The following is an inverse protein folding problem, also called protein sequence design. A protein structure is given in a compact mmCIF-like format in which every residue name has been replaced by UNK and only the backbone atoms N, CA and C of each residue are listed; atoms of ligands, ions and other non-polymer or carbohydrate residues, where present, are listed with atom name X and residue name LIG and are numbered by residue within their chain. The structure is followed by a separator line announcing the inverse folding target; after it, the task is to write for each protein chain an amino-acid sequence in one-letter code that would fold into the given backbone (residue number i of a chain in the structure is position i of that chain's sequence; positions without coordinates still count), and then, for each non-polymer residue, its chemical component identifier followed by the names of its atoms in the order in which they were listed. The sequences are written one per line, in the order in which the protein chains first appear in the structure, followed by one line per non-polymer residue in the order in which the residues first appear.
data_IF_524305029537
#
_entry.id   IF_524305029537
#
_cell.length_a   1.000
_cell.length_b   1.000
_cell.length_c   1.000
_cell.angle_alpha   90.00
_cell.angle_beta   90.00
_cell.angle_gamma   90.00
#
_symmetry.space_group_name_H-M   'P 1'
#
loop_
_entity.id
_entity.type
_entity.pdbx_description
1 polymer ?
#
# COMPACT_ATOMS: atom_id res chain seq x y z
N UNK A 1 6.24 -7.02 7.29
CA UNK A 1 6.90 -5.81 8.22
C UNK A 1 7.29 -5.69 9.60
N UNK A 2 5.94 -5.86 10.19
CA UNK A 2 6.98 -6.14 11.67
C UNK A 2 7.21 -7.22 12.15
N UNK A 3 7.26 -8.23 11.55
CA UNK A 3 7.83 -9.75 11.91
C UNK A 3 9.06 -9.60 11.31
N UNK A 4 9.63 -8.67 10.22
CA UNK A 4 10.71 -9.27 9.46
C UNK A 4 12.05 -7.82 9.11
N UNK A 5 10.96 -7.14 9.19
CA UNK A 5 11.49 -5.23 9.23
C UNK A 5 11.32 -4.65 7.75
N UNK A 6 11.87 -3.32 8.07
CA UNK A 6 11.56 -3.06 6.72
C UNK A 6 12.89 -3.13 5.66
N UNK A 7 13.78 -3.60 6.13
CA UNK A 7 14.53 -3.68 4.84
C UNK A 7 14.33 -5.02 4.13
N UNK A 8 14.21 -6.41 4.78
CA UNK A 8 13.72 -7.58 4.00
C UNK A 8 12.90 -7.39 3.58
N UNK A 9 11.05 -6.82 4.28
CA UNK A 9 9.92 -6.69 3.36
C UNK A 9 9.99 -5.58 2.32
N UNK A 10 10.89 -4.93 2.12
CA UNK A 10 10.73 -4.09 0.79
C UNK A 10 11.25 -4.60 -0.07
N UNK A 11 12.45 -4.98 0.17
CA UNK A 11 13.59 -5.60 -1.01
C UNK A 11 12.90 -6.35 -1.09
N UNK A 12 12.04 -7.73 -1.08
CA UNK A 12 11.29 -8.71 -1.26
C UNK A 12 9.70 -8.15 -2.19
N UNK A 13 9.21 -6.97 -1.94
CA UNK A 13 8.35 -6.44 -2.46
C UNK A 13 8.73 -5.86 -3.97
N UNK A 14 10.41 -5.11 -3.97
CA UNK A 14 10.71 -4.53 -4.99
C UNK A 14 10.85 -5.94 -6.15
N UNK A 15 11.92 -7.00 -5.50
CA UNK A 15 12.08 -7.59 -6.39
C UNK A 15 10.70 -8.52 -6.84
N UNK A 16 9.58 -8.91 -5.96
CA UNK A 16 8.14 -9.22 -6.38
C UNK A 16 7.80 -8.54 -7.59
N UNK A 17 7.83 -7.04 -7.76
CA UNK A 17 7.51 -6.06 -8.69
C UNK A 17 8.20 -6.45 -10.53
N UNK A 18 8.72 -7.70 -10.48
CA UNK A 18 9.04 -8.31 -11.60
C UNK A 18 7.86 -9.06 -12.20
N UNK A 19 7.23 -9.83 -11.38
CA UNK A 19 6.15 -10.70 -11.40
C UNK A 19 4.74 -10.29 -12.01
N UNK A 20 4.21 -9.07 -11.49
CA UNK A 20 2.97 -8.21 -11.94
C UNK A 20 3.74 -7.42 -13.77
N UNK A 21 4.80 -7.01 -13.80
CA UNK A 21 5.39 -6.40 -14.60
C UNK A 21 5.55 -7.59 -15.95
N UNK A 22 6.05 -8.51 -15.70
CA UNK A 22 6.08 -9.48 -16.69
C UNK A 22 4.57 -10.23 -17.23
N UNK A 23 3.73 -10.46 -15.90
CA UNK A 23 2.39 -10.58 -16.19
C UNK A 23 1.66 -9.81 -17.12
N UNK A 24 2.00 -8.16 -16.45
CA UNK A 24 1.57 -7.11 -17.92
C UNK A 24 2.18 -7.19 -19.62
N UNK A 25 3.12 -7.30 -18.92
CA UNK A 25 3.90 -7.26 -20.41
C UNK A 25 3.48 -8.39 -21.30
N UNK A 26 3.44 -9.48 -20.97
CA UNK A 26 3.05 -11.02 -21.80
C UNK A 26 1.49 -11.11 -21.82
N UNK A 27 0.97 -10.38 -21.07
CA UNK A 27 -0.80 -10.02 -21.51
C UNK A 27 -1.34 -9.85 -23.05
N UNK A 28 -2.27 -11.14 -22.96
CA UNK A 28 -2.60 -10.74 -24.50
C UNK A 28 -3.93 -10.85 -24.62
N UNK A 29 -4.80 -10.83 -23.44
CA UNK A 29 -6.50 -10.78 -23.11
C UNK A 29 -6.66 -9.49 -22.04
N UNK A 30 -7.62 -8.57 -22.25
CA UNK A 30 -7.86 -7.88 -21.19
C UNK A 30 -8.23 -8.97 -19.60
N UNK A 31 -9.05 -9.82 -19.34
CA UNK A 31 -8.56 -10.56 -18.55
C UNK A 31 -7.62 -10.89 -17.78
N UNK A 32 -6.56 -11.03 -18.25
CA UNK A 32 -5.04 -11.15 -18.70
C UNK A 32 -4.42 -10.35 -17.92
N UNK A 33 -4.87 -9.04 -18.24
CA UNK A 33 -4.13 -7.65 -18.01
C UNK A 33 -5.14 -7.26 -16.51
N UNK A 34 -6.16 -7.50 -16.83
CA UNK A 34 -6.74 -7.16 -15.10
C UNK A 34 -6.27 -7.59 -13.83
N UNK A 35 -5.55 -8.95 -14.19
CA UNK A 35 -5.33 -10.03 -13.01
C UNK A 35 -4.01 -9.20 -12.73
N UNK A 36 -2.69 -8.91 -13.73
CA UNK A 36 -2.03 -8.48 -13.70
C UNK A 36 -1.75 -7.03 -13.21
N UNK A 37 -2.77 -6.75 -13.29
CA UNK A 37 -2.96 -4.94 -12.69
C UNK A 37 -3.40 -5.05 -11.23
N UNK A 38 -3.79 -6.21 -10.72
CA UNK A 38 -4.66 -6.40 -9.25
C UNK A 38 -3.06 -7.26 -8.74
N UNK A 39 -2.63 -7.98 -9.15
CA UNK A 39 -0.58 -8.33 -8.69
C UNK A 39 0.20 -6.98 -8.60
N UNK A 40 0.09 -5.93 -9.43
CA UNK A 40 0.32 -4.89 -9.30
C UNK A 40 0.28 -3.94 -8.14
N UNK A 41 -0.96 -4.02 -7.52
CA UNK A 41 -1.36 -3.29 -6.69
C UNK A 41 -1.19 -3.42 -4.84
N UNK A 42 -0.60 -4.84 -5.14
CA UNK A 42 0.47 -5.56 -3.61
C UNK A 42 1.49 -4.37 -4.01
N UNK A 43 2.34 -4.00 -5.02
CA UNK A 43 3.68 -3.20 -4.93
C UNK A 43 3.06 -1.68 -4.09
N UNK A 44 2.15 -1.13 -4.50
CA UNK A 44 1.75 -0.32 -3.63
C UNK A 44 1.98 -0.31 -2.28
N UNK A 45 1.59 -1.27 -1.67
CA UNK A 45 1.99 -1.31 -0.36
C UNK A 45 3.63 -0.39 0.18
N UNK A 46 4.42 -0.49 -1.00
CA UNK A 46 5.78 -0.37 -0.65
C UNK A 46 5.74 1.27 -0.37
N UNK A 47 4.98 1.77 -0.41
CA UNK A 47 4.62 3.16 0.26
C UNK A 47 4.63 3.47 1.57
N UNK A 48 3.83 2.30 1.75
CA UNK A 48 3.22 2.49 3.42
C UNK A 48 4.86 1.99 4.28
N UNK A 49 5.35 0.88 3.63
CA UNK A 49 6.98 0.58 4.19
C UNK A 49 7.63 1.50 4.23
N UNK A 50 8.11 2.37 2.93
CA UNK A 50 9.27 3.66 3.60
C UNK A 50 8.60 4.64 4.56
N UNK A 51 7.21 4.86 4.77
CA UNK A 51 6.61 5.55 5.28
C UNK A 51 7.37 5.35 7.03
N UNK A 52 6.86 3.82 7.29
CA UNK A 52 7.64 3.30 8.71
C UNK A 52 8.91 3.36 8.80
N UNK A 53 9.69 2.80 7.54
CA UNK A 53 11.31 3.20 7.59
C UNK A 53 11.45 4.89 7.83
N UNK A 54 11.14 5.69 7.43
CA UNK A 54 11.13 7.38 7.81
C UNK A 54 11.05 7.26 9.23
N UNK A 55 9.96 6.79 10.02
CA UNK A 55 9.43 7.09 11.23
C UNK A 55 10.51 6.20 12.08
N UNK A 56 11.11 5.65 11.51
CA UNK A 56 12.35 4.70 12.23
C UNK A 56 14.12 5.45 12.86
N UNK A 57 14.11 6.34 11.21
CA UNK A 57 15.36 6.84 11.02
C UNK A 57 15.64 8.51 11.70
N UNK A 58 13.99 9.01 11.44
CA UNK A 58 13.85 10.37 11.81
C UNK A 58 13.32 10.52 13.50
N UNK A 59 14.22 11.64 14.08
CA UNK A 59 13.37 11.68 15.52
C UNK A 59 12.25 13.12 15.70
N UNK A 60 11.09 12.09 16.33
CA UNK A 60 9.86 13.11 16.06
C UNK A 60 9.64 13.85 15.86
N UNK A 61 10.30 15.23 16.08
CA UNK A 61 10.13 16.40 15.63
C UNK A 61 10.66 16.54 13.93
N UNK A 62 11.19 15.83 13.52
CA UNK A 62 11.74 15.98 11.98
C UNK A 62 10.88 14.88 11.07
N UNK A 63 10.06 13.62 11.59
CA UNK A 63 9.70 13.01 11.23
C UNK A 63 8.37 13.47 9.84
N UNK A 64 7.77 15.02 10.29
CA UNK A 64 6.42 15.22 9.13
C UNK A 64 7.37 16.13 8.04
N UNK A 65 8.30 16.62 8.51
CA UNK A 65 9.08 17.04 7.01
C UNK A 65 9.61 15.68 6.09
N UNK A 66 9.96 14.80 6.88
CA UNK A 66 10.77 13.57 6.30
C UNK A 66 9.78 12.67 5.51
N UNK A 67 8.59 12.81 6.34
CA UNK A 67 7.62 12.10 5.26
C UNK A 67 7.00 12.97 4.47
N UNK A 68 7.31 14.38 4.42
CA UNK A 68 6.12 15.12 3.47
C UNK A 68 7.59 14.98 1.84
N UNK A 69 8.98 15.01 2.25
CA UNK A 69 9.85 14.78 1.22
C UNK A 69 9.91 13.22 0.24
N UNK A 70 9.80 12.70 1.44
CA UNK A 70 9.47 11.01 1.20
C UNK A 70 8.08 10.81 -0.25
N UNK A 71 7.11 11.35 0.17
CA UNK A 71 6.03 11.55 -0.29
C UNK A 71 6.23 12.16 -1.50
N UNK A 72 6.68 13.57 -1.59
CA UNK A 72 6.53 14.26 -2.74
C UNK A 72 8.11 13.30 -3.49
N UNK A 73 8.89 12.67 -3.11
CA UNK A 73 9.66 11.98 -4.35
C UNK A 73 8.70 10.58 -4.93
N UNK A 74 7.59 10.31 -3.78
CA UNK A 74 7.08 9.45 -4.51
C UNK A 74 6.08 9.88 -5.66
N UNK A 75 5.61 11.51 -5.62
CA UNK A 75 4.95 11.77 -6.56
C UNK A 75 6.01 12.44 -7.94
N UNK A 76 7.00 12.72 -7.35
CA UNK A 76 8.09 12.87 -8.89
C UNK A 76 8.40 11.61 -9.40
N UNK A 77 8.49 10.66 -8.89
CA UNK A 77 8.88 9.03 -9.69
C UNK A 77 7.87 9.35 -10.43
N UNK A 78 6.50 9.07 -10.01
CA UNK A 78 5.19 8.78 -10.69
C UNK A 78 5.97 9.81 -12.01
N UNK A 79 5.87 10.78 -12.09
CA UNK A 79 5.23 12.50 -12.86
C UNK A 79 7.17 11.46 -14.13
N UNK A 80 8.23 11.08 -13.32
CA UNK A 80 9.54 10.75 -14.01
C UNK A 80 8.77 9.51 -15.04
N UNK A 81 8.22 8.39 -14.36
CA UNK A 81 7.74 7.17 -15.38
C UNK A 81 6.84 7.78 -16.29
N UNK A 82 5.96 8.83 -16.06
CA UNK A 82 4.86 9.16 -17.17
C UNK A 82 5.87 9.97 -18.68
N UNK A 83 6.87 10.47 -18.31
CA UNK A 83 7.88 10.85 -18.86
C UNK A 83 8.77 10.10 -19.56
N UNK A 84 9.22 9.57 -19.34
CA UNK A 84 10.36 8.58 -19.46
C UNK A 84 9.98 6.63 -19.72
N UNK A 85 8.66 6.37 -19.50
CA UNK A 85 8.22 5.32 -20.37
C UNK A 85 8.01 5.58 -21.75
N UNK A 86 6.58 6.76 -21.64
CA UNK A 86 6.23 6.38 -23.40
C UNK A 86 7.56 7.17 -24.02
N UNK A 87 8.86 7.54 -24.09
CA UNK A 87 9.91 7.63 -24.86
C UNK A 87 10.85 6.73 -24.62
N UNK A 88 10.88 5.33 -23.90
CA UNK A 88 11.63 4.11 -23.66
C UNK A 88 10.69 3.49 -25.00
N UNK A 89 9.18 3.86 -24.64
CA UNK A 89 8.83 2.38 -26.01
C UNK A 89 8.36 3.08 -26.63
N UNK A 90 8.46 4.22 -27.61
CA UNK A 90 8.71 4.66 -29.03
C UNK A 90 10.23 4.47 -29.40
N UNK A 91 11.39 4.94 -28.39
CA UNK A 91 12.58 4.08 -28.62
C UNK A 91 12.73 3.16 -29.26
N UNK A 92 11.96 1.75 -28.54
CA UNK A 92 12.14 1.03 -29.01
C UNK A 92 11.24 0.22 -29.79
N UNK A 93 10.34 1.36 -30.41
CA UNK A 93 9.60 0.87 -31.73
C UNK A 93 9.69 0.15 -32.83
N UNK A 94 11.50 0.31 -33.28
CA UNK A 94 11.67 -0.76 -34.41
C UNK A 94 12.18 -2.40 -34.08
N UNK A 95 12.05 -2.51 -32.64
CA UNK A 95 11.86 -3.86 -32.18
C UNK A 95 10.16 -4.43 -31.96
N UNK A 96 9.66 -3.48 -32.16
CA UNK A 96 8.12 -3.99 -32.58
C UNK A 96 7.57 -3.77 -33.68
N UNK A 97 7.83 -4.02 -34.80
CA UNK A 97 7.31 -3.97 -36.07
C UNK A 97 6.85 -1.75 -36.04
N UNK A 98 7.42 -1.20 -35.42
CA UNK A 98 7.05 0.75 -36.38
C UNK A 98 6.06 0.71 -34.56
N UNK A 99 5.87 -0.02 -34.26
CA UNK A 99 4.74 0.50 -32.56
C UNK A 99 5.81 0.81 -31.69
N UNK A 100 5.07 1.43 -30.62
CA UNK A 100 5.61 2.03 -29.25
C UNK A 100 5.17 0.39 -28.45
N UNK A 101 6.69 0.36 -28.26
CA UNK A 101 7.01 -1.52 -27.21
C UNK A 101 6.98 -0.89 -25.92
N UNK A 102 5.76 -0.87 -25.74
CA UNK A 102 4.94 -1.11 -24.23
C UNK A 102 5.41 -2.01 -23.22
N UNK A 103 5.54 -3.42 -23.88
CA UNK A 103 5.55 -4.36 -23.13
C UNK A 103 7.47 -4.58 -22.93
N UNK A 104 7.64 -4.02 -24.03
CA UNK A 104 9.44 -3.87 -23.61
C UNK A 104 9.34 -3.30 -22.07
N UNK A 105 8.99 -1.80 -22.23
CA UNK A 105 9.14 -0.93 -21.34
C UNK A 105 8.75 -1.55 -19.83
N UNK A 106 7.94 -2.08 -19.81
CA UNK A 106 6.80 -3.23 -18.65
C UNK A 106 8.27 -3.63 -17.84
N UNK A 107 8.78 -5.13 -19.16
CA UNK A 107 9.66 -5.73 -18.53
C UNK A 107 10.81 -5.01 -18.01
N UNK A 108 11.58 -3.95 -18.65
CA UNK A 108 12.41 -3.28 -18.16
C UNK A 108 12.30 -2.67 -16.56
N UNK A 109 11.08 -1.53 -16.84
CA UNK A 109 10.53 -1.30 -15.35
C UNK A 109 10.71 -2.62 -14.42
N UNK A 110 10.20 -4.09 -14.65
CA UNK A 110 10.56 -4.51 -13.40
C UNK A 110 11.72 -5.09 -13.58
N UNK A 111 12.51 -5.14 -14.14
CA UNK A 111 13.94 -5.55 -14.02
C UNK A 111 15.18 -4.86 -13.14
N UNK A 112 14.73 -3.91 -13.94
CA UNK A 112 15.50 -2.40 -12.98
C UNK A 112 15.06 -2.33 -11.86
N UNK A 113 13.45 -2.49 -11.15
CA UNK A 113 12.96 -2.44 -9.71
C UNK A 113 13.81 -3.81 -8.62
N UNK A 114 13.64 -5.49 -9.64
CA UNK A 114 13.99 -6.09 -9.05
C UNK A 114 15.69 -6.16 -8.55
N UNK A 115 16.65 -4.98 -9.62
CA UNK A 115 17.97 -5.29 -9.05
C UNK A 115 18.10 -3.70 -8.13
N UNK A 116 17.17 -3.14 -7.92
CA UNK A 116 17.06 -2.14 -7.27
C UNK A 116 16.85 -2.75 -5.80
N UNK A 117 15.89 -3.30 -5.98
CA UNK A 117 15.74 -4.54 -4.58
C UNK A 117 16.95 -5.00 -4.03
N UNK A 118 17.52 -5.79 -4.76
CA UNK A 118 19.26 -6.49 -4.78
C UNK A 118 19.91 -5.80 -4.15
N UNK A 119 20.18 -4.77 -4.74
CA UNK A 119 21.11 -3.21 -3.87
C UNK A 119 20.10 -2.58 -2.82
N UNK A 120 19.05 -2.51 -3.01
CA UNK A 120 18.35 -1.81 -1.32
C UNK A 120 18.81 -2.88 -0.07
N UNK A 121 18.42 -4.27 -0.32
CA UNK A 121 19.24 -5.22 0.62
C UNK A 121 20.39 -5.11 1.16
N UNK A 122 21.24 -4.99 0.42
CA UNK A 122 23.12 -4.78 0.54
C UNK A 122 23.33 -3.42 1.23
N UNK A 123 22.23 -2.31 1.04
CA UNK A 123 22.95 -1.16 0.85
C UNK A 123 22.22 -0.44 2.61
N UNK A 124 20.94 -1.35 2.80
CA UNK A 124 19.94 -0.25 3.87
C UNK A 124 19.96 -1.13 5.28
N UNK A 125 19.76 -0.52 5.93
CA UNK A 125 19.28 -1.09 7.69
C UNK A 125 18.10 -1.06 8.11
N UNK A 126 17.36 -1.62 8.53
CA UNK A 126 16.39 -1.37 9.19
C UNK A 126 16.05 -0.05 10.22
N UNK A 127 17.21 0.24 10.74
CA UNK A 127 17.32 1.18 12.09
C UNK A 127 18.59 2.15 11.86
N UNK A 128 19.29 2.74 11.92
CA UNK A 128 20.30 4.02 12.80
C UNK A 128 21.01 2.95 13.38
N UNK A 129 22.40 3.25 13.21
CA UNK A 129 23.24 2.39 14.31
C UNK A 129 23.47 2.25 15.68
N UNK A 130 23.15 1.87 16.31
CA UNK A 130 22.73 1.66 17.86
C UNK A 130 21.73 2.08 18.37
N UNK A 131 20.32 1.62 17.26
CA UNK A 131 19.36 1.41 17.72
C UNK A 131 18.98 -0.13 17.07
N UNK A 132 18.02 -0.59 18.11
CA UNK A 132 17.33 -1.78 17.79
C UNK A 132 15.95 -1.50 17.29
N UNK A 133 15.58 -2.88 16.35
CA UNK A 133 14.39 -2.32 15.56
C UNK A 133 12.95 -2.53 16.61
N UNK A 134 12.36 -2.41 17.42
CA UNK A 134 11.51 -2.74 18.08
C UNK A 134 10.19 -2.59 17.09
N UNK A 135 10.10 -4.52 17.56
CA UNK A 135 9.21 -5.04 16.93
C UNK A 135 7.59 -4.90 17.84
N UNK A 136 6.80 -4.13 17.22
CA UNK A 136 5.45 -4.10 17.94
C UNK A 136 4.63 -5.24 18.63
N UNK A 137 4.63 -4.86 19.94
CA UNK A 137 4.00 -5.82 20.80
C UNK A 137 2.32 -6.57 19.87
N UNK A 138 1.92 -6.08 19.96
CA UNK A 138 0.46 -6.38 19.48
C UNK A 138 0.23 -5.49 17.57
N UNK A 139 -0.09 -6.82 16.99
CA UNK A 139 0.12 -6.63 15.19
C UNK A 139 -1.59 -6.63 15.01
N UNK A 140 -2.04 -6.36 13.77
CA UNK A 140 -3.01 -5.86 13.41
C UNK A 140 -3.85 -4.83 13.07
N UNK A 141 -3.88 -4.06 14.61
CA UNK A 141 -4.80 -2.82 14.48
C UNK A 141 -4.12 -1.34 14.61
N UNK A 142 -4.53 -0.53 14.52
CA UNK A 142 -3.62 0.95 15.37
C UNK A 142 -4.10 0.42 17.18
N UNK A 143 -3.54 1.30 18.17
CA UNK A 143 -3.73 1.23 19.48
C UNK A 143 -4.52 2.45 19.52
N UNK A 144 -5.42 2.36 20.38
CA UNK A 144 -6.47 3.68 20.19
C UNK A 144 -6.70 3.92 22.19
N UNK A 145 -6.18 5.65 22.20
CA UNK A 145 -6.10 6.05 23.75
C UNK A 145 -7.65 5.72 24.56
N UNK A 146 -8.91 6.25 23.85
CA UNK A 146 -9.99 6.31 24.30
C UNK A 146 -11.27 5.45 23.38
N UNK A 147 -12.20 5.38 24.18
CA UNK A 147 -13.28 4.59 23.52
C UNK A 147 -13.94 5.68 22.48
N UNK A 148 -14.08 6.53 22.78
CA UNK A 148 -14.09 7.52 21.06
C UNK A 148 -13.49 7.26 20.07
N UNK A 149 -12.02 7.08 19.97
CA UNK A 149 -11.21 7.19 19.24
C UNK A 149 -11.24 5.73 18.62
N UNK A 150 -11.87 4.62 19.27
CA UNK A 150 -11.94 3.13 19.10
C UNK A 150 -13.07 3.42 17.84
N UNK A 151 -13.96 4.37 18.25
CA UNK A 151 -14.88 4.03 17.24
C UNK A 151 -14.83 4.97 16.04
N UNK A 152 -14.19 6.21 16.11
CA UNK A 152 -13.10 7.14 14.94
C UNK A 152 -12.70 5.61 14.39
N UNK A 153 -12.14 5.12 14.27
CA UNK A 153 -11.26 4.05 14.13
C UNK A 153 -12.20 3.07 12.85
N UNK A 154 -12.75 2.69 13.76
CA UNK A 154 -14.55 1.88 13.09
C UNK A 154 -14.93 2.55 12.39
N UNK A 155 -15.38 4.19 11.67
CA UNK A 155 -15.84 4.92 11.18
C UNK A 155 -15.11 4.72 9.69
N UNK A 156 -14.25 5.21 10.30
CA UNK A 156 -13.15 5.58 8.54
C UNK A 156 -12.46 4.51 8.05
N UNK A 157 -12.42 3.28 8.57
CA UNK A 157 -12.38 1.76 8.20
C UNK A 157 -13.53 1.78 7.07
N UNK A 158 -14.77 1.81 8.07
CA UNK A 158 -15.81 1.95 7.09
C UNK A 158 -16.29 2.83 5.86
N UNK A 159 -15.94 3.91 5.79
CA UNK A 159 -15.81 4.65 5.01
C UNK A 159 -14.94 4.25 3.32
N UNK A 160 -13.92 3.73 3.84
CA UNK A 160 -13.12 3.26 2.59
C UNK A 160 -13.89 1.95 2.14
N UNK A 161 -14.51 0.82 2.69
CA UNK A 161 -15.17 -0.16 2.13
C UNK A 161 -16.47 -0.02 1.53
N UNK A 162 -16.61 1.71 2.24
CA UNK A 162 -18.27 1.97 1.28
C UNK A 162 -17.88 2.52 0.21
N UNK A 163 -16.81 3.54 0.25
CA UNK A 163 -16.50 4.10 -0.93
C UNK A 163 -15.86 3.15 -2.30
N UNK A 164 -15.44 1.86 -1.97
CA UNK A 164 -15.30 0.17 -2.78
C UNK A 164 -16.68 -0.24 -3.40
N UNK A 165 -17.63 -0.18 -2.38
CA UNK A 165 -18.68 -0.75 -2.43
C UNK A 165 -19.31 -0.11 -3.18
N UNK A 166 -19.31 1.18 -3.25
CA UNK A 166 -20.21 2.60 -4.50
C UNK A 166 -19.46 1.95 -5.70
N UNK A 167 -18.02 2.02 -5.53
CA UNK A 167 -17.53 1.96 -6.77
C UNK A 167 -18.12 0.59 -7.71
N UNK A 168 -17.95 -0.37 -6.82
CA UNK A 168 -18.39 -1.95 -7.46
C UNK A 168 -19.69 -1.60 -7.95
N UNK A 169 -20.60 -1.23 -7.37
CA UNK A 169 -21.96 -0.76 -7.77
C UNK A 169 -22.14 0.30 -8.63
N UNK A 170 -21.46 0.98 -9.07
CA UNK A 170 -21.45 1.84 -10.41
C UNK A 170 -20.74 1.51 -11.72
N UNK A 171 -19.95 0.45 -11.13
CA UNK A 171 -19.20 -0.22 -12.17
C UNK A 171 -20.03 -1.58 -12.86
N UNK A 172 -21.09 -2.24 -11.96
CA UNK A 172 -22.41 -3.01 -12.35
C UNK A 172 -23.40 -2.44 -13.00
N UNK A 173 -23.47 -1.07 -13.01
CA UNK A 173 -24.50 -0.03 -14.06
C UNK A 173 -24.59 -0.23 -14.96
N UNK A 174 -25.81 -0.23 -15.90
CA UNK A 174 -25.95 -0.86 -17.65
C UNK A 174 -25.41 -0.05 -18.46
N UNK A 175 -24.96 1.40 -17.76
CA UNK A 175 -24.11 2.09 -18.81
C UNK A 175 -22.79 1.71 -19.10
N UNK A 176 -22.20 0.92 -17.69
CA UNK A 176 -20.64 0.64 -18.32
C UNK A 176 -20.18 -0.84 -18.03
N UNK A 177 -21.35 -1.49 -17.87
CA UNK A 177 -20.87 -2.66 -18.02
C UNK A 177 -20.67 -3.47 -17.61
N UNK A 178 -19.45 -3.24 -16.72
CA UNK A 178 -18.29 -3.83 -16.24
C UNK A 178 -17.98 -5.05 -15.60
N UNK A 179 -18.95 -5.12 -14.65
CA UNK A 179 -18.99 -5.88 -13.45
C UNK A 179 -20.77 -6.78 -13.76
N UNK A 180 -20.91 -7.91 -13.82
CA UNK A 180 -22.33 -8.75 -13.88
C UNK A 180 -22.59 -8.02 -12.42
N UNK A 181 -23.81 -8.64 -11.92
CA UNK A 181 -24.32 -8.55 -10.42
C UNK A 181 -23.91 -9.56 -9.80
N UNK A 182 -23.33 -10.89 -10.21
CA UNK A 182 -22.98 -11.68 -9.39
C UNK A 182 -21.30 -11.64 -8.71
N UNK A 183 -21.07 -10.82 -10.49
CA UNK A 183 -19.26 -10.34 -9.52
C UNK A 183 -19.59 -9.09 -8.37
N UNK A 184 -20.06 -8.42 -8.54
CA UNK A 184 -20.47 -7.17 -7.72
C UNK A 184 -21.35 -7.56 -6.69
N UNK A 185 -22.11 -8.75 -6.51
CA UNK A 185 -22.25 -9.14 -4.74
C UNK A 185 -20.94 -10.00 -4.71
N UNK A 186 -20.58 -10.59 -5.25
CA UNK A 186 -19.04 -11.09 -4.74
C UNK A 186 -18.27 -10.30 -4.52
N UNK A 187 -18.14 -9.36 -4.61
CA UNK A 187 -17.14 -7.88 -4.04
C UNK A 187 -18.07 -7.35 -3.01
N UNK A 188 -19.30 -7.19 -2.70
CA UNK A 188 -19.50 -7.26 -1.09
C UNK A 188 -19.38 -7.53 -0.48
N UNK A 189 -19.56 -9.06 -0.61
CA UNK A 189 -19.69 -10.14 0.22
C UNK A 189 -17.89 -9.92 0.88
N UNK A 190 -16.96 -10.00 0.17
CA UNK A 190 -15.50 -9.91 0.20
C UNK A 190 -15.13 -8.78 1.31
N UNK A 191 -15.31 -7.50 0.71
CA UNK A 191 -15.72 -6.06 1.44
C UNK A 191 -16.20 -6.04 2.59
N UNK A 192 -17.30 -6.77 2.96
CA UNK A 192 -18.29 -6.92 4.69
C UNK A 192 -17.11 -7.84 5.01
N UNK A 193 -16.83 -8.86 4.90
CA UNK A 193 -15.54 -10.22 5.37
C UNK A 193 -14.13 -9.25 5.50
N UNK A 194 -13.89 -8.56 5.38
CA UNK A 194 -12.87 -7.34 4.82
C UNK A 194 -13.18 -6.26 6.39
N UNK A 195 -13.87 -6.13 5.89
CA UNK A 195 -14.82 -4.87 7.17
C UNK A 195 -14.62 -5.80 9.04
N UNK A 196 -15.41 -7.01 8.96
CA UNK A 196 -15.76 -7.56 9.90
C UNK A 196 -13.98 -8.58 10.74
N UNK A 197 -13.39 -8.58 9.59
CA UNK A 197 -12.21 -9.11 10.17
C UNK A 197 -11.20 -7.63 10.36
N UNK A 198 -10.74 -6.63 9.96
CA UNK A 198 -10.58 -5.00 10.33
C UNK A 198 -10.85 -4.95 11.54
N UNK A 199 -12.12 -4.74 11.92
CA UNK A 199 -13.14 -4.37 12.82
C UNK A 199 -13.14 -5.43 14.12
N UNK A 200 -13.01 -6.96 14.11
CA UNK A 200 -12.00 -7.66 14.95
C UNK A 200 -11.35 -7.73 15.36
N UNK A 201 -9.96 -7.14 14.29
CA UNK A 201 -8.50 -7.05 15.03
C UNK A 201 -8.83 -6.17 15.76
N UNK A 202 -9.27 -4.51 15.41
CA UNK A 202 -9.42 -3.16 16.22
C UNK A 202 -9.74 -3.76 17.40
N UNK A 203 -10.76 -4.74 17.86
CA UNK A 203 -11.43 -5.26 19.07
C UNK A 203 -10.02 -5.88 19.94
N UNK A 204 -9.92 -7.12 19.00
CA UNK A 204 -8.56 -7.79 19.84
C UNK A 204 -7.50 -6.40 20.26
N UNK A 205 -7.03 -6.11 19.58
CA UNK A 205 -6.21 -4.99 19.88
C UNK A 205 -6.42 -3.89 20.99
N UNK A 206 -7.47 -3.35 20.84
CA UNK A 206 -8.09 -2.10 21.89
C UNK A 206 -9.27 -2.72 22.86
N UNK A 207 -8.95 -4.15 23.38
CA UNK A 207 -10.05 -4.73 23.92
C UNK A 207 -10.12 -3.84 25.75
N UNK A 208 -8.96 -3.94 26.45
CA UNK A 208 -9.06 -3.54 27.32
C UNK A 208 -9.18 -1.89 27.05
N UNK A 209 -9.16 -1.33 26.59
CA UNK A 209 -10.07 -0.01 26.60
C UNK A 209 -11.14 0.22 26.28
N UNK A 210 -11.36 -0.66 25.28
CA UNK A 210 -12.96 -0.57 25.02
C UNK A 210 -14.07 -1.39 26.48
N UNK A 211 -13.37 -1.89 27.19
CA UNK A 211 -14.06 -2.56 28.07
C UNK A 211 -13.78 -1.58 29.99
N UNK A 212 -12.84 -0.45 29.69
CA UNK A 212 -12.78 0.02 29.90
C UNK A 212 -11.54 -0.19 31.44
N UNK A 213 -10.63 -0.90 31.32
CA UNK A 213 -9.69 -1.85 32.22
C UNK A 213 -8.49 -0.99 31.84
N UNK A 214 -8.23 -0.39 30.93
CA UNK A 214 -6.73 -0.17 30.75
C UNK A 214 -7.43 1.85 30.20
N UNK A 215 -6.78 2.52 31.30
CA UNK A 215 -6.86 4.14 31.39
C UNK A 215 -6.01 4.73 30.82
N UNK A 216 -5.35 5.40 30.03
CA UNK A 216 -4.32 6.33 29.88
C UNK A 216 -4.66 7.72 30.61
N UNK A 217 -2.88 8.25 30.94
CA UNK A 217 -3.15 9.63 31.48
C UNK A 217 -3.31 10.25 30.42
N UNK A 218 -3.90 12.05 31.06
CA UNK A 218 -4.27 12.68 30.02
C UNK A 218 -3.03 13.35 29.32
N UNK A 219 -1.68 13.43 29.80
CA UNK A 219 -0.70 13.32 28.74
C UNK A 219 -0.99 12.44 27.62
N UNK A 220 -1.40 11.01 28.10
CA UNK A 220 -1.02 10.11 27.27
C UNK A 220 -2.01 9.53 25.93
N UNK A 221 -2.98 10.59 25.87
CA UNK A 221 -4.51 10.56 25.50
C UNK A 221 -4.04 11.18 24.12
N UNK A 222 -4.12 11.48 22.89
CA UNK A 222 -4.44 11.99 21.86
C UNK A 222 -5.88 11.57 21.30
N UNK A 223 -6.19 12.62 20.58
CA UNK A 223 -7.39 12.54 19.92
C UNK A 223 -7.10 12.19 18.25
N UNK A 224 -8.49 11.22 18.36
CA UNK A 224 -8.03 10.94 16.47
C UNK A 224 -8.23 12.02 15.52
N UNK A 225 -9.27 12.98 15.58
CA UNK A 225 -8.92 14.28 15.06
C UNK A 225 -7.81 14.99 14.84
N UNK A 226 -6.88 15.08 15.98
CA UNK A 226 -5.66 15.37 15.59
C UNK A 226 -4.21 14.34 14.36
N UNK A 227 -4.77 13.52 14.84
CA UNK A 227 -3.69 12.11 13.56
C UNK A 227 -4.56 12.15 12.55
N UNK A 228 -5.43 12.73 11.80
CA UNK A 228 -6.63 12.61 11.21
C UNK A 228 -6.27 13.98 10.17
N UNK A 229 -5.01 15.13 10.35
CA UNK A 229 -4.94 16.16 10.23
C UNK A 229 -3.35 16.15 9.99
#
# INVERSE_FOLDING_TARGET
LDRFGPRITYSILLIFAIVPCIATAVAQDFSQMVIARLLMGIVGSGFVLGIRMVSEWFPPKDIGMAQGIYGGWGNFGAFGAEFLLPIIAAGTAFMAGGTANWRLTMLLTGVIAAIYGVIYFNSVTDTPPGKEYKRPKKYGAMEVTSRGDFYGLLIMNFGLIFALGLLAWRLAQKKLHFLNAGQMYFIWVLLAGLYAYQTYQAWLVNRDVVLGRKKFAPAERYQFSQVAL
#
